data_IF_899260464504
#
_entry.id   IF_899260464504
#
_cell.length_a   1.000
_cell.length_b   1.000
_cell.length_c   1.000
_cell.angle_alpha   90.00
_cell.angle_beta   90.00
_cell.angle_gamma   90.00
#
_symmetry.space_group_name_H-M   'P 1'
#
loop_
_entity.id
_entity.type
_entity.pdbx_description
1 polymer ?
#
# COMPACT_ATOMS: atom_id res chain seq x y z
N UNK A 1 -13.75 -0.04 9.17
CA UNK A 1 -12.70 -0.74 9.14
C UNK A 1 -10.76 -0.59 9.22
N UNK A 2 -10.70 -1.29 9.15
CA UNK A 2 -9.17 -1.22 10.02
C UNK A 2 -8.31 -1.50 8.69
N UNK A 3 -7.15 -0.12 8.38
CA UNK A 3 -6.05 -0.79 7.38
C UNK A 3 -4.99 -0.35 7.78
N UNK A 4 -3.94 -1.30 6.94
CA UNK A 4 -2.41 -1.24 6.73
C UNK A 4 -2.28 0.53 6.77
N UNK A 5 -1.53 1.20 7.34
CA UNK A 5 -1.44 2.56 7.37
C UNK A 5 -0.24 3.02 6.12
N UNK A 6 0.38 1.86 5.32
CA UNK A 6 1.17 1.48 4.51
C UNK A 6 1.31 0.78 3.47
N UNK A 7 0.39 -0.12 3.09
CA UNK A 7 -0.69 -0.46 2.06
C UNK A 7 -1.65 -0.44 1.65
N UNK A 8 -2.75 0.07 2.53
CA UNK A 8 -4.48 0.32 2.32
C UNK A 8 -4.77 -1.20 2.70
N UNK A 9 -4.06 -2.55 2.49
CA UNK A 9 -4.40 -4.05 3.04
C UNK A 9 -5.58 -3.58 4.37
N UNK A 10 -6.68 -4.22 4.28
CA UNK A 10 -8.05 -4.37 5.05
C UNK A 10 -7.08 -5.78 6.26
N UNK A 11 -7.22 -5.07 7.42
CA UNK A 11 -6.90 -5.46 8.70
C UNK A 11 -8.64 -6.43 9.77
N UNK A 12 -8.71 -7.00 9.00
CA UNK A 12 -10.15 -7.64 9.58
C UNK A 12 -10.16 -9.07 10.82
N UNK A 13 -8.85 -9.02 10.55
CA UNK A 13 -8.13 -10.19 11.61
C UNK A 13 -6.83 -9.37 12.59
N UNK A 14 -7.20 -9.60 13.40
CA UNK A 14 -5.57 -9.76 14.26
C UNK A 14 -4.28 -10.66 14.07
N UNK A 15 -4.74 -11.20 13.05
CA UNK A 15 -3.39 -12.23 12.67
C UNK A 15 -2.81 -11.53 11.38
N UNK A 16 -3.74 -10.36 10.79
CA UNK A 16 -2.97 -9.83 9.78
C UNK A 16 -2.12 -8.67 10.30
N UNK A 17 -2.22 -8.41 11.58
CA UNK A 17 -1.85 -7.19 11.75
C UNK A 17 -0.11 -7.26 12.99
N UNK A 18 0.89 -7.24 12.31
CA UNK A 18 2.60 -7.35 12.34
C UNK A 18 2.89 -6.73 13.21
N UNK A 19 2.47 -5.14 13.13
CA UNK A 19 3.10 -4.23 14.29
C UNK A 19 2.01 -3.12 14.49
N UNK A 20 2.06 -2.46 15.74
CA UNK A 20 1.76 -1.26 15.87
C UNK A 20 2.62 -0.47 16.50
N UNK A 21 2.33 0.62 15.98
CA UNK A 21 3.17 1.88 16.33
C UNK A 21 2.36 3.29 16.68
N UNK A 22 3.31 4.74 16.69
CA UNK A 22 2.57 5.69 16.48
C UNK A 22 2.13 6.10 15.55
N UNK A 23 2.60 5.42 14.14
CA UNK A 23 1.79 5.67 12.62
C UNK A 23 0.67 4.92 12.47
N UNK A 24 0.59 4.06 13.37
CA UNK A 24 -0.91 2.53 13.28
C UNK A 24 -0.63 1.64 12.63
N UNK A 25 -1.35 0.97 12.23
CA UNK A 25 -1.33 -0.45 12.32
C UNK A 25 -0.92 -0.96 11.31
N UNK A 26 0.24 -1.99 10.86
CA UNK A 26 0.89 -2.52 9.64
C UNK A 26 0.13 -3.29 9.55
N UNK A 27 0.39 -4.52 8.72
CA UNK A 27 -0.22 -5.73 7.87
C UNK A 27 1.35 -6.75 8.24
N UNK A 28 0.86 -8.28 8.14
CA UNK A 28 2.25 -9.06 7.78
C UNK A 28 2.75 -9.26 6.73
N UNK A 29 2.17 -7.92 5.67
CA UNK A 29 3.38 -7.78 4.54
C UNK A 29 3.92 -7.09 4.20
N UNK A 30 4.28 -5.73 4.99
CA UNK A 30 4.48 -4.95 5.41
C UNK A 30 5.57 -4.87 6.54
N UNK A 31 5.61 -5.40 7.19
CA UNK A 31 6.80 -5.78 8.33
C UNK A 31 7.46 -7.24 8.00
N UNK A 32 9.31 -6.95 7.77
CA UNK A 32 10.05 -7.59 8.27
C UNK A 32 9.90 -8.86 9.36
N UNK A 33 10.79 -9.95 9.31
CA UNK A 33 11.12 -10.74 10.62
C UNK A 33 11.71 -9.81 11.49
N UNK A 34 12.19 -8.77 11.70
CA UNK A 34 13.04 -7.92 12.75
C UNK A 34 12.20 -7.02 13.16
N UNK A 35 10.11 -7.54 12.64
CA UNK A 35 9.39 -6.54 13.39
C UNK A 35 9.50 -5.14 13.18
N UNK A 36 10.23 -4.63 12.24
CA UNK A 36 10.40 -3.70 11.28
C UNK A 36 9.61 -3.16 9.90
N UNK A 37 9.55 -2.08 9.76
CA UNK A 37 8.51 -1.81 8.63
C UNK A 37 9.30 -1.43 7.34
N UNK A 38 9.07 -2.56 6.39
CA UNK A 38 9.72 -2.70 5.20
C UNK A 38 9.86 -1.35 4.03
N UNK A 39 10.87 -1.30 3.66
CA UNK A 39 11.25 -0.47 2.76
C UNK A 39 9.64 0.15 2.09
N UNK A 40 10.20 1.35 0.95
CA UNK A 40 9.15 1.73 0.35
C UNK A 40 8.98 0.81 -0.81
N UNK A 41 10.40 0.79 -1.75
CA UNK A 41 10.66 -0.41 -2.74
C UNK A 41 9.78 -1.95 -2.59
N UNK A 42 10.20 -2.38 -1.43
CA UNK A 42 9.75 -3.45 -1.28
C UNK A 42 7.71 -3.34 -0.84
N UNK A 43 7.27 -2.42 -0.43
CA UNK A 43 5.99 -2.63 -0.12
C UNK A 43 5.22 -2.27 -1.47
N UNK A 44 5.84 -1.47 -2.01
CA UNK A 44 5.28 -0.83 -3.94
C UNK A 44 5.02 -2.07 -4.12
N UNK A 45 6.54 -3.23 -4.55
CA UNK A 45 6.93 -4.25 -5.50
C UNK A 45 5.62 -5.33 -5.07
N UNK A 46 5.45 -5.12 -3.96
CA UNK A 46 4.29 -6.58 -3.02
C UNK A 46 3.17 -5.83 -4.05
N UNK A 47 2.71 -4.87 -3.59
CA UNK A 47 1.34 -3.96 -3.79
C UNK A 47 1.35 -3.98 -5.25
N UNK A 48 2.42 -4.04 -6.23
CA UNK A 48 2.16 -4.17 -8.13
C UNK A 48 2.08 -5.80 -8.23
N UNK A 49 2.47 -6.28 -7.43
CA UNK A 49 2.18 -7.80 -7.42
C UNK A 49 0.80 -8.86 -7.13
N UNK A 50 0.08 -7.94 -5.96
CA UNK A 50 -1.24 -7.99 -6.04
C UNK A 50 -1.97 -7.73 -6.91
N UNK A 51 -1.80 -6.31 -7.18
CA UNK A 51 -2.96 -6.12 -8.68
C UNK A 51 -2.62 -6.86 -9.80
N UNK A 52 -1.31 -6.90 -10.01
CA UNK A 52 -0.99 -8.01 -11.07
C UNK A 52 -1.43 -9.37 -11.26
N UNK A 53 -1.80 -10.08 -9.55
CA UNK A 53 -1.46 -11.38 -9.85
C UNK A 53 -3.19 -12.03 -9.20
N UNK A 54 -4.12 -10.99 -8.65
CA UNK A 54 -5.24 -11.24 -8.02
C UNK A 54 -6.06 -10.49 -8.09
N UNK A 55 -5.87 -9.40 -9.43
CA UNK A 55 -6.72 -8.03 -9.98
C UNK A 55 -6.51 -8.33 -11.02
N UNK A 56 -5.69 -9.02 -12.15
CA UNK A 56 -5.76 -9.31 -13.07
C UNK A 56 -5.01 -7.71 -13.94
N UNK A 57 -4.79 -7.01 -13.01
CA UNK A 57 -4.26 -5.58 -13.97
C UNK A 57 -2.56 -5.56 -14.72
N UNK A 58 -2.47 -4.84 -16.18
CA UNK A 58 -1.43 -5.20 -16.41
C UNK A 58 -0.17 -4.23 -15.92
N UNK A 59 0.92 -4.56 -15.79
CA UNK A 59 1.86 -4.32 -14.93
C UNK A 59 2.03 -2.29 -14.46
N UNK A 60 2.00 -1.88 -15.77
CA UNK A 60 2.19 0.22 -15.79
C UNK A 60 0.58 0.61 -15.28
N UNK A 61 0.03 -0.18 -15.56
CA UNK A 61 -1.67 0.08 -14.26
C UNK A 61 -1.46 0.01 -12.73
N UNK A 62 -0.82 -1.76 -12.33
CA UNK A 62 -0.79 -1.81 -11.18
C UNK A 62 0.28 -0.75 -10.40
N UNK A 63 1.18 -0.22 -11.51
CA UNK A 63 1.96 0.60 -10.75
C UNK A 63 1.50 1.70 -10.47
N UNK A 64 0.60 2.27 -11.35
CA UNK A 64 -0.38 3.99 -10.94
C UNK A 64 -0.94 3.82 -9.99
N UNK A 65 -1.28 2.73 -9.75
CA UNK A 65 -2.85 1.96 -9.07
C UNK A 65 -2.01 2.29 -7.67
N UNK A 66 -1.17 1.53 -7.16
CA UNK A 66 -0.14 1.45 -6.08
C UNK A 66 0.69 2.93 -5.76
N UNK A 67 1.20 2.95 -6.57
CA UNK A 67 1.63 5.09 -6.17
C UNK A 67 0.74 5.29 -5.79
N UNK A 68 -0.44 5.86 -6.33
CA UNK A 68 -1.54 6.57 -5.97
C UNK A 68 -1.90 6.19 -4.77
N UNK A 69 -2.02 4.55 -3.99
CA UNK A 69 -2.65 4.58 -2.91
C UNK A 69 -1.61 4.80 -1.54
N UNK A 70 -0.08 4.61 -2.04
CA UNK A 70 0.60 4.49 -1.15
C UNK A 70 0.75 6.04 -0.74
N UNK A 71 1.11 6.87 -1.84
CA UNK A 71 1.16 8.22 -1.82
C UNK A 71 -0.27 9.22 -0.79
N UNK A 72 -1.32 8.55 -0.73
CA UNK A 72 -2.49 9.09 0.32
C UNK A 72 -2.64 8.53 1.74
N UNK A 73 -1.75 7.62 2.10
CA UNK A 73 -1.71 6.81 3.16
C UNK A 73 -1.18 7.67 4.16
N UNK A 74 -0.98 7.71 5.67
CA UNK A 74 -0.71 8.59 6.57
C UNK A 74 0.90 8.62 6.73
N UNK A 75 1.23 7.22 6.78
CA UNK A 75 2.66 6.65 6.63
C UNK A 75 3.80 7.33 5.55
N UNK A 76 3.13 7.49 4.50
CA UNK A 76 4.28 8.03 3.02
C UNK A 76 4.00 9.57 3.07
N UNK A 77 2.59 9.69 3.70
CA UNK A 77 2.60 11.18 4.04
C UNK A 77 3.84 12.40 4.52
N UNK A 78 3.87 11.45 6.09
CA UNK A 78 4.91 11.74 7.03
C UNK A 78 6.67 11.20 6.78
N UNK A 79 6.76 10.13 5.73
CA UNK A 79 7.68 9.42 5.49
C UNK A 79 8.15 9.51 3.62
N UNK A 80 7.73 10.85 3.09
CA UNK A 80 8.54 10.76 1.82
C UNK A 80 9.76 10.21 1.43
N UNK A 81 9.03 8.83 0.09
CA UNK A 81 10.19 8.50 -0.66
C UNK A 81 10.22 8.52 -1.70
N UNK A 82 11.14 8.36 -2.44
CA UNK A 82 11.95 8.54 -4.04
C UNK A 82 11.10 7.15 -4.74
N UNK A 83 10.35 6.15 -4.20
CA UNK A 83 10.14 5.11 -4.66
C UNK A 83 8.93 5.44 -5.00
N UNK A 84 7.71 6.62 -4.67
CA UNK A 84 6.22 6.91 -4.74
C UNK A 84 6.26 8.02 -6.30
N UNK A 85 7.35 8.45 -6.47
CA UNK A 85 7.62 9.82 -7.47
C UNK A 85 7.39 8.76 -8.91
N UNK A 86 6.56 9.34 -9.78
CA UNK A 86 5.98 8.60 -11.33
C UNK A 86 4.45 9.00 -11.36
N UNK A 87 4.51 8.26 -12.41
CA UNK A 87 3.04 8.30 -12.76
C UNK A 87 2.10 7.40 -12.00
N UNK A 88 1.08 8.48 -12.08
CA UNK A 88 -0.32 7.96 -10.83
C UNK A 88 -1.05 7.99 -11.77
N UNK A 89 -2.35 7.00 -10.79
CA UNK A 89 -3.96 7.49 -11.65
C UNK A 89 -4.38 8.94 -11.22
N UNK A 90 -5.11 9.44 -11.97
CA UNK A 90 -5.84 11.08 -11.62
C UNK A 90 -6.53 10.64 -10.01
N UNK A 91 -7.12 11.13 -9.59
CA UNK A 91 -8.30 11.02 -8.65
C UNK A 91 -9.46 10.74 -9.17
N UNK A 92 -9.93 10.79 -10.47
CA UNK A 92 -11.32 10.18 -10.96
C UNK A 92 -11.22 8.57 -11.40
N UNK A 93 -10.25 8.64 -11.80
CA UNK A 93 -9.75 7.42 -12.14
C UNK A 93 -9.56 6.39 -10.81
N UNK A 94 -8.90 6.97 -9.96
CA UNK A 94 -8.78 5.91 -8.49
C UNK A 94 -10.21 5.98 -8.12
N UNK A 95 -11.10 6.95 -7.63
CA UNK A 95 -12.07 7.02 -7.05
C UNK A 95 -13.17 5.63 -7.88
N UNK A 96 -13.04 5.38 -9.40
CA UNK A 96 -14.19 4.33 -9.71
C UNK A 96 -13.23 3.08 -10.00
N UNK A 97 -11.87 2.51 -9.19
CA UNK A 97 -11.71 1.61 -8.83
C UNK A 97 -12.64 1.13 -7.48
N UNK A 98 -12.75 2.06 -6.66
CA UNK A 98 -12.95 1.44 -4.80
C UNK A 98 -14.33 2.06 -4.98
N UNK A 99 -15.18 2.72 -5.41
CA UNK A 99 -16.01 2.78 -5.21
C UNK A 99 -17.66 2.13 -6.74
N UNK A 100 -17.65 1.22 -5.75
CA UNK A 100 -18.91 0.59 -6.67
C UNK A 100 -19.99 0.00 -5.91
#
# INVERSE_FOLDING_TARGET
>A
MKFCVACSMPLEKEEFIALHNSNGDFCIYCVDDQKKVKSCEDIFKGGVEYFINEENYPKEYAEKIVRKNMTLLPYWKNNPSACLKGEMLSDEEFKKLFCE
#
